data_IF_180463640950
#
_entry.id   IF_180463640950
#
_cell.length_a   1.000
_cell.length_b   1.000
_cell.length_c   1.000
_cell.angle_alpha   90.00
_cell.angle_beta   90.00
_cell.angle_gamma   90.00
#
_symmetry.space_group_name_H-M   'P 1'
#
loop_
_entity.id
_entity.type
_entity.pdbx_description
1 polymer ?
#
# COMPACT_ATOMS: atom_id res chain seq x y z
N UNK A 1 -17.16 0.57 -51.41
CA UNK A 1 -15.87 0.00 -50.57
C UNK A 1 -15.62 1.35 -49.89
N UNK A 2 -15.82 1.17 -48.47
CA UNK A 2 -15.93 2.31 -47.40
C UNK A 2 -14.58 1.86 -46.48
N UNK A 3 -13.60 2.93 -46.83
CA UNK A 3 -12.34 2.66 -46.06
C UNK A 3 -12.41 2.87 -44.81
N UNK A 4 -12.59 1.96 -43.91
CA UNK A 4 -12.56 2.54 -42.06
C UNK A 4 -10.88 2.97 -41.89
N UNK A 5 -10.35 4.01 -41.75
CA UNK A 5 -9.26 4.47 -41.50
C UNK A 5 -10.13 4.63 -39.95
N UNK A 6 -9.33 3.77 -39.36
CA UNK A 6 -8.93 3.37 -37.79
C UNK A 6 -7.91 4.10 -37.43
N UNK A 7 -8.04 5.68 -37.66
CA UNK A 7 -6.93 6.09 -36.36
C UNK A 7 -6.50 5.81 -35.30
N UNK A 8 -5.87 4.53 -34.99
CA UNK A 8 -5.34 4.86 -33.77
C UNK A 8 -4.37 5.75 -33.76
N UNK A 9 -5.23 7.02 -33.09
CA UNK A 9 -4.48 8.23 -32.07
C UNK A 9 -3.75 7.36 -30.51
N UNK A 10 -2.01 6.82 -30.79
CA UNK A 10 -1.64 6.94 -29.75
C UNK A 10 -1.63 8.18 -28.56
N UNK A 11 -2.30 7.86 -27.53
CA UNK A 11 -2.92 8.48 -26.45
C UNK A 11 -1.31 8.32 -25.31
N UNK A 12 -0.12 8.98 -26.07
CA UNK A 12 0.50 9.04 -24.83
C UNK A 12 0.01 9.61 -23.74
N UNK A 13 -0.07 9.49 -22.83
CA UNK A 13 -0.49 10.16 -21.24
C UNK A 13 0.43 9.68 -20.21
N UNK A 14 1.39 11.18 -20.61
CA UNK A 14 2.16 11.40 -19.58
C UNK A 14 2.00 11.06 -17.84
N UNK A 15 2.00 9.84 -17.12
CA UNK A 15 1.36 9.84 -15.84
C UNK A 15 2.97 9.70 -15.13
N UNK A 16 2.94 11.40 -14.69
CA UNK A 16 3.23 11.66 -13.21
C UNK A 16 3.08 11.45 -12.03
N UNK A 17 4.09 10.82 -11.28
CA UNK A 17 3.74 9.71 -9.97
C UNK A 17 4.53 10.39 -8.62
N UNK A 18 3.93 10.24 -7.59
CA UNK A 18 5.18 11.69 -6.60
C UNK A 18 5.09 10.85 -5.31
N UNK A 19 5.87 9.94 -5.04
CA UNK A 19 6.12 9.32 -3.64
C UNK A 19 7.86 9.13 -2.77
N UNK A 20 8.57 8.64 -1.79
CA UNK A 20 7.67 10.05 -0.73
C UNK A 20 8.67 9.71 0.46
N UNK A 21 8.08 10.41 1.95
CA UNK A 21 8.86 10.43 3.07
C UNK A 21 9.83 8.82 3.69
N UNK A 22 10.99 9.45 4.08
CA UNK A 22 11.76 8.23 4.76
C UNK A 22 12.59 9.19 5.84
N UNK A 23 11.36 8.73 7.13
CA UNK A 23 11.65 9.11 8.54
C UNK A 23 13.33 8.65 8.79
N UNK A 24 14.27 9.09 9.04
CA UNK A 24 15.26 8.40 9.62
C UNK A 24 15.36 8.12 10.76
N UNK A 25 15.83 6.64 11.49
CA UNK A 25 15.60 6.46 12.71
C UNK A 25 15.84 6.87 14.21
N UNK A 26 16.84 8.05 13.72
CA UNK A 26 17.62 8.51 14.93
C UNK A 26 17.00 10.31 15.26
N UNK A 27 16.25 10.59 13.88
CA UNK A 27 15.37 11.73 14.60
C UNK A 27 13.58 11.89 15.33
N UNK A 28 13.56 10.24 15.37
CA UNK A 28 12.14 10.00 16.09
C UNK A 28 12.33 9.85 17.52
N UNK A 29 12.84 10.55 17.92
CA UNK A 29 12.77 10.24 19.90
C UNK A 29 12.18 11.63 20.74
N UNK A 30 12.58 12.59 20.35
CA UNK A 30 11.86 13.80 21.29
C UNK A 30 10.95 14.47 21.01
N UNK A 31 10.21 14.63 19.69
CA UNK A 31 9.16 15.68 19.35
C UNK A 31 8.15 14.75 18.24
N UNK A 32 7.65 13.49 19.28
CA UNK A 32 5.81 13.32 18.98
C UNK A 32 5.21 14.09 19.61
N UNK A 33 4.88 15.39 19.06
CA UNK A 33 3.41 16.20 18.67
C UNK A 33 2.63 15.00 18.19
N UNK A 34 2.13 13.93 18.95
CA UNK A 34 0.69 13.37 18.20
C UNK A 34 0.04 14.37 17.46
N UNK A 35 -0.24 13.92 16.13
CA UNK A 35 -1.23 14.60 15.54
C UNK A 35 -2.48 15.04 16.21
N UNK A 36 -2.72 16.62 17.20
CA UNK A 36 -3.58 16.80 17.49
C UNK A 36 -4.93 17.08 16.38
N UNK A 37 -5.46 16.10 16.82
CA UNK A 37 -6.76 15.95 15.53
C UNK A 37 -7.48 16.99 16.43
N UNK A 38 -8.42 17.23 15.20
CA UNK A 38 -9.90 17.86 15.72
C UNK A 38 -11.16 17.60 16.25
N UNK A 39 -11.33 17.23 17.75
CA UNK A 39 -12.00 16.60 18.59
C UNK A 39 -13.33 16.88 17.74
N UNK A 40 -14.15 17.76 17.20
CA UNK A 40 -15.26 17.69 15.80
C UNK A 40 -15.06 16.73 15.09
N UNK A 41 -13.36 16.85 14.30
CA UNK A 41 -13.53 15.68 13.38
C UNK A 41 -13.51 14.25 13.90
N UNK A 42 -13.05 14.09 15.17
CA UNK A 42 -12.76 12.60 15.43
C UNK A 42 -14.64 12.14 16.09
N UNK A 43 -15.16 13.48 16.80
CA UNK A 43 -16.98 13.35 16.98
C UNK A 43 -17.14 12.76 16.04
N UNK A 44 -17.26 13.48 14.76
CA UNK A 44 -18.10 12.80 13.34
C UNK A 44 -17.66 12.35 12.87
N UNK A 45 -16.31 11.69 12.77
CA UNK A 45 -15.47 10.53 11.95
C UNK A 45 -16.47 8.81 12.77
N UNK A 46 -15.71 9.57 13.94
CA UNK A 46 -17.01 8.26 15.17
C UNK A 46 -18.47 8.08 15.38
N UNK A 47 -19.01 9.63 14.90
CA UNK A 47 -20.64 9.11 14.87
C UNK A 47 -20.88 8.35 13.83
N UNK A 48 -20.28 7.98 13.04
CA UNK A 48 -20.10 7.35 11.57
C UNK A 48 -19.96 5.92 11.76
N UNK A 49 -19.54 5.61 13.00
CA UNK A 49 -20.05 3.88 13.73
C UNK A 49 -20.73 3.31 14.63
N UNK A 50 -21.74 2.78 13.50
CA UNK A 50 -23.03 2.46 14.02
C UNK A 50 -23.21 0.86 14.66
N UNK A 51 -22.50 0.18 14.41
CA UNK A 51 -22.17 -1.01 14.84
C UNK A 51 -20.83 -1.59 15.31
N UNK A 52 -20.78 -1.48 16.91
CA UNK A 52 -19.70 -1.99 17.82
C UNK A 52 -19.48 -3.15 18.08
N UNK A 53 -19.02 -4.07 17.43
CA UNK A 53 -19.32 -5.66 17.53
C UNK A 53 -18.74 -5.54 18.81
N UNK A 54 -19.11 -6.75 19.67
CA UNK A 54 -18.71 -7.40 20.65
C UNK A 54 -18.99 -8.78 20.41
N UNK A 55 -17.54 -9.61 20.99
CA UNK A 55 -17.26 -10.77 20.11
C UNK A 55 -17.23 -11.53 20.96
N UNK A 56 -18.62 -12.86 21.28
CA UNK A 56 -18.43 -13.65 22.21
C UNK A 56 -18.74 -15.29 21.35
N UNK A 57 -18.51 -16.28 21.90
CA UNK A 57 -19.51 -17.84 21.43
C UNK A 57 -18.65 -18.21 20.13
N UNK A 58 -16.91 -17.62 19.93
CA UNK A 58 -16.42 -18.26 18.76
C UNK A 58 -16.40 -19.57 18.54
N UNK A 59 -16.29 -20.23 17.33
CA UNK A 59 -16.86 -21.59 17.05
C UNK A 59 -16.23 -21.27 16.12
N UNK A 60 -15.96 -22.59 15.37
CA UNK A 60 -15.38 -22.74 13.33
C UNK A 60 -16.37 -22.31 12.64
N UNK A 61 -17.59 -21.71 13.14
CA UNK A 61 -18.56 -21.33 12.15
C UNK A 61 -17.95 -19.88 11.69
N UNK A 62 -17.48 -19.02 12.90
CA UNK A 62 -16.98 -17.99 12.19
C UNK A 62 -15.67 -17.94 11.69
N UNK A 63 -14.68 -18.77 11.39
CA UNK A 63 -13.72 -19.03 10.74
C UNK A 63 -14.03 -19.40 9.04
N UNK A 64 -15.05 -20.11 9.04
CA UNK A 64 -15.51 -20.73 7.73
C UNK A 64 -15.54 -18.98 6.86
N UNK A 65 -16.67 -17.89 7.69
CA UNK A 65 -17.14 -17.34 7.46
C UNK A 65 -16.03 -16.16 6.70
N UNK A 66 -15.15 -16.02 7.76
CA UNK A 66 -13.73 -15.17 7.44
C UNK A 66 -13.02 -15.67 6.27
N UNK A 67 -12.93 -17.10 6.04
CA UNK A 67 -12.70 -17.71 4.88
C UNK A 67 -13.41 -17.94 3.81
N UNK A 68 -14.80 -17.21 3.80
CA UNK A 68 -15.63 -17.03 2.28
C UNK A 68 -15.55 -15.52 2.30
N UNK A 69 -15.44 -14.46 2.75
CA UNK A 69 -15.26 -13.35 3.07
C UNK A 69 -14.14 -12.99 2.10
N UNK A 70 -13.23 -13.61 2.43
CA UNK A 70 -11.56 -13.31 1.56
C UNK A 70 -11.34 -14.11 0.70
N UNK A 71 -11.05 -13.73 -1.14
CA UNK A 71 -10.66 -14.64 -1.73
C UNK A 71 -8.79 -14.54 -1.65
N UNK A 72 -8.64 -15.44 -0.39
CA UNK A 72 -7.50 -15.20 -0.11
C UNK A 72 -6.72 -16.88 -0.07
N UNK A 73 -5.29 -17.56 -0.48
CA UNK A 73 -5.04 -18.46 -0.06
C UNK A 73 -5.36 -18.95 1.50
N UNK A 74 -5.79 -19.76 1.47
CA UNK A 74 -6.13 -20.62 2.90
C UNK A 74 -5.15 -21.64 3.42
N UNK A 75 -3.91 -22.11 2.86
CA UNK A 75 -2.77 -22.95 3.18
C UNK A 75 -2.38 -22.36 4.81
N UNK A 76 -1.96 -21.02 4.89
CA UNK A 76 -1.73 -20.82 6.46
C UNK A 76 -2.65 -20.86 7.42
N UNK A 77 -3.89 -20.62 7.54
CA UNK A 77 -5.13 -20.83 8.12
C UNK A 77 -5.36 -22.39 7.62
N UNK A 78 -5.29 -23.25 6.73
CA UNK A 78 -5.77 -24.49 7.07
C UNK A 78 -4.33 -25.47 7.67
N UNK A 79 -3.10 -24.56 7.96
CA UNK A 79 -2.24 -25.29 8.28
C UNK A 79 -2.53 -25.65 10.13
N UNK A 80 -3.16 -24.72 10.11
CA UNK A 80 -3.77 -24.69 11.98
C UNK A 80 -4.61 -25.85 12.41
N UNK A 81 -4.29 -26.31 13.87
CA UNK A 81 -5.65 -27.49 13.99
C UNK A 81 -7.06 -26.41 14.11
N UNK A 82 -8.01 -26.88 14.40
CA UNK A 82 -9.00 -26.06 14.72
C UNK A 82 -9.15 -25.36 16.40
N UNK A 83 -8.74 -26.75 16.91
CA UNK A 83 -8.13 -26.50 18.17
C UNK A 83 -7.33 -24.62 18.23
N UNK A 84 -6.94 -24.82 17.81
CA UNK A 84 -5.31 -23.82 17.76
C UNK A 84 -6.01 -22.37 17.16
N UNK A 85 -7.18 -22.19 16.04
CA UNK A 85 -7.79 -21.37 15.42
C UNK A 85 -8.83 -20.68 16.53
N UNK A 86 -9.54 -21.62 16.99
CA UNK A 86 -10.59 -21.75 17.96
C UNK A 86 -9.32 -20.99 19.27
N UNK A 87 -8.54 -21.00 19.37
CA UNK A 87 -7.73 -20.65 20.81
C UNK A 87 -7.48 -18.93 20.10
N UNK A 88 -6.89 -18.56 19.20
CA UNK A 88 -6.16 -17.95 18.61
C UNK A 88 -7.14 -16.47 18.43
N UNK A 89 -8.94 -16.89 17.76
CA UNK A 89 -9.62 -15.82 17.46
C UNK A 89 -10.12 -15.53 19.05
N UNK A 90 -10.18 -16.61 20.16
CA UNK A 90 -10.19 -16.38 21.41
C UNK A 90 -9.82 -15.21 22.00
N UNK A 91 -8.41 -15.35 21.87
CA UNK A 91 -7.28 -14.71 22.22
C UNK A 91 -7.19 -13.04 21.91
N UNK A 92 -7.23 -12.77 20.47
CA UNK A 92 -7.59 -11.67 19.67
C UNK A 92 -8.87 -10.96 20.46
N UNK A 93 -9.76 -11.61 20.08
CA UNK A 93 -11.62 -11.43 20.66
C UNK A 93 -11.40 -10.85 22.32
N UNK A 94 -10.32 -11.15 23.25
CA UNK A 94 -10.66 -10.34 24.46
C UNK A 94 -9.83 -9.02 24.08
N UNK A 95 -9.21 -8.70 23.46
CA UNK A 95 -8.03 -7.46 22.94
C UNK A 95 -9.13 -6.85 22.42
N UNK A 96 -9.75 -7.20 21.53
CA UNK A 96 -10.68 -6.42 20.45
C UNK A 96 -11.76 -5.94 21.79
N UNK A 97 -12.67 -6.96 21.98
CA UNK A 97 -13.47 -6.62 22.86
C UNK A 97 -13.09 -5.37 24.16
N UNK A 98 -11.96 -5.58 24.48
CA UNK A 98 -11.52 -4.48 25.50
C UNK A 98 -11.42 -2.97 24.70
N UNK A 99 -11.02 -2.79 23.84
CA UNK A 99 -10.61 -1.85 22.71
C UNK A 99 -11.72 -1.39 22.31
N UNK A 100 -13.27 -2.30 21.97
CA UNK A 100 -14.37 -1.93 21.40
C UNK A 100 -15.30 -1.27 22.46
N UNK A 101 -14.89 -1.81 23.64
CA UNK A 101 -15.41 -1.15 24.74
C UNK A 101 -14.28 0.39 25.65
N UNK A 102 -13.38 0.68 24.90
CA UNK A 102 -12.78 1.81 25.37
C UNK A 102 -13.29 2.84 24.53
N UNK A 103 -13.68 2.00 23.17
CA UNK A 103 -14.41 3.27 22.22
C UNK A 103 -15.44 3.27 22.52
N UNK A 104 -17.07 2.95 23.15
CA UNK A 104 -17.93 3.18 23.28
C UNK A 104 -17.95 3.62 24.55
N UNK A 105 -16.90 3.75 25.56
CA UNK A 105 -16.77 4.50 26.68
C UNK A 105 -16.11 6.18 26.25
N UNK A 106 -15.69 6.34 25.06
CA UNK A 106 -15.28 7.45 24.34
C UNK A 106 -13.59 7.58 24.89
N UNK A 107 -13.12 6.48 25.09
CA UNK A 107 -11.92 6.64 25.59
C UNK A 107 -10.73 6.29 24.31
N UNK A 108 -11.43 5.70 23.38
CA UNK A 108 -10.80 5.74 22.22
C UNK A 108 -11.31 6.21 21.05
N UNK A 109 -10.85 6.70 19.84
CA UNK A 109 -10.79 7.18 18.59
C UNK A 109 -11.35 6.58 17.60
N UNK A 110 -11.47 4.64 17.85
CA UNK A 110 -11.64 3.62 16.83
C UNK A 110 -11.77 2.58 17.43
N UNK A 111 -12.39 1.65 16.16
CA UNK A 111 -12.94 0.15 16.95
C UNK A 111 -11.65 -0.70 16.43
N UNK A 112 -11.75 -2.23 16.80
CA UNK A 112 -10.66 -2.97 16.27
C UNK A 112 -11.43 -4.47 15.85
N UNK A 113 -11.72 -4.89 14.77
CA UNK A 113 -12.61 -6.39 14.71
C UNK A 113 -11.68 -6.98 14.34
N UNK A 114 -12.04 -8.42 14.44
CA UNK A 114 -11.77 -10.35 14.17
C UNK A 114 -11.85 -9.88 12.39
N UNK A 115 -10.14 -9.88 12.11
CA UNK A 115 -9.76 -10.70 10.99
C UNK A 115 -9.47 -11.99 10.50
N UNK A 116 -9.63 -12.17 9.45
CA UNK A 116 -8.79 -13.60 8.87
C UNK A 116 -7.55 -13.60 9.76
N UNK A 117 -6.61 -12.48 9.80
CA UNK A 117 -5.37 -12.32 10.58
C UNK A 117 -5.13 -13.20 11.55
N UNK A 118 -6.66 -12.72 12.56
CA UNK A 118 -6.88 -13.07 13.85
C UNK A 118 -6.63 -14.40 14.26
N UNK A 119 -6.84 -15.73 12.91
CA UNK A 119 -6.66 -16.93 12.96
C UNK A 119 -5.46 -17.29 13.37
N UNK A 120 -4.21 -16.65 12.94
CA UNK A 120 -2.96 -17.39 13.04
C UNK A 120 -2.48 -16.71 14.19
N UNK A 121 -3.10 -16.04 15.30
CA UNK A 121 -2.22 -15.43 16.28
C UNK A 121 -1.05 -15.12 16.59
N UNK A 122 -0.16 -14.91 18.06
CA UNK A 122 0.88 -13.60 17.38
C UNK A 122 1.79 -14.35 16.72
N UNK A 123 2.58 -15.48 16.69
CA UNK A 123 3.57 -16.45 16.74
C UNK A 123 3.94 -16.52 14.70
N UNK A 124 2.61 -16.62 13.94
CA UNK A 124 2.46 -17.32 12.47
C UNK A 124 2.20 -15.88 12.00
N UNK A 125 0.99 -14.75 12.37
CA UNK A 125 0.80 -13.52 11.65
C UNK A 125 2.44 -12.94 12.05
N UNK A 126 3.75 -12.70 12.55
CA UNK A 126 4.86 -12.64 12.84
C UNK A 126 5.69 -13.01 12.06
N UNK A 127 5.27 -15.01 11.36
CA UNK A 127 5.81 -15.17 10.42
C UNK A 127 5.59 -14.75 8.71
N UNK A 128 4.20 -14.59 8.77
CA UNK A 128 3.76 -14.05 7.33
C UNK A 128 4.43 -12.79 7.26
N UNK A 129 4.27 -11.44 8.07
CA UNK A 129 4.70 -10.83 8.09
C UNK A 129 5.90 -10.53 7.70
N UNK A 130 7.06 -11.42 8.18
CA UNK A 130 8.83 -11.39 7.89
C UNK A 130 9.57 -10.25 6.66
N UNK A 131 8.64 -10.91 5.96
CA UNK A 131 9.31 -10.12 4.86
C UNK A 131 8.86 -8.95 4.83
N UNK A 132 7.77 -8.73 4.88
CA UNK A 132 7.70 -7.17 4.71
C UNK A 132 8.28 -6.23 5.71
N UNK A 133 9.23 -6.74 6.26
CA UNK A 133 9.64 -6.05 7.89
C UNK A 133 10.76 -4.62 7.35
N UNK A 134 11.39 -5.00 6.48
CA UNK A 134 12.73 -4.45 6.13
C UNK A 134 12.55 -3.60 4.57
N UNK A 135 12.46 -2.81 4.44
CA UNK A 135 11.85 -1.78 2.87
C UNK A 135 12.98 -1.55 2.47
N UNK A 136 14.38 -2.25 2.74
CA UNK A 136 15.68 -1.93 2.29
C UNK A 136 16.38 -3.58 2.14
N UNK A 137 16.64 -4.18 0.79
CA UNK A 137 17.41 -5.06 0.43
C UNK A 137 18.20 -5.64 0.94
N UNK A 138 18.89 -6.43 1.28
CA UNK A 138 20.48 -6.02 1.46
C UNK A 138 21.47 -5.43 1.17
N UNK A 139 21.47 -5.54 0.22
CA UNK A 139 22.28 -5.14 -1.32
C UNK A 139 21.47 -3.31 -1.52
N UNK A 140 20.72 -2.83 -1.05
CA UNK A 140 20.45 -1.35 -1.00
C UNK A 140 21.05 -0.30 -0.29
N UNK A 141 21.94 -0.77 0.81
CA UNK A 141 22.40 -0.69 1.82
C UNK A 141 24.03 0.30 0.29
N UNK A 142 23.42 1.38 0.34
CA UNK A 142 24.89 2.50 -0.05
C UNK A 142 25.70 1.07 -1.01
N UNK A 143 25.33 1.51 -2.65
CA UNK A 143 26.90 1.60 -3.48
C UNK A 143 27.11 3.56 -3.50
N UNK A 144 27.52 2.94 -2.14
CA UNK A 144 28.83 4.62 -1.70
C UNK A 144 29.66 4.18 -2.71
N UNK A 145 29.49 4.63 -3.65
CA UNK A 145 30.39 4.58 -5.12
C UNK A 145 32.00 5.63 -4.85
N UNK A 146 33.26 4.90 -4.87
CA UNK A 146 34.20 5.73 -4.35
C UNK A 146 34.68 6.86 -5.45
N UNK A 147 33.42 7.56 -6.30
CA UNK A 147 33.85 8.19 -6.77
C UNK A 147 32.27 8.93 -7.19
N UNK A 148 31.54 9.16 -5.82
CA UNK A 148 30.70 10.28 -5.59
C UNK A 148 29.59 10.12 -6.64
N UNK A 149 29.59 9.62 -7.61
CA UNK A 149 28.45 9.56 -8.80
C UNK A 149 26.91 9.26 -8.43
N UNK A 150 26.58 8.49 -7.62
CA UNK A 150 25.22 8.07 -7.33
C UNK A 150 24.96 9.26 -6.08
N UNK A 151 25.53 10.16 -5.39
CA UNK A 151 25.23 10.69 -4.52
C UNK A 151 25.32 12.14 -5.10
N UNK A 152 25.65 12.56 -6.63
CA UNK A 152 25.51 13.89 -7.36
C UNK A 152 24.02 13.50 -8.24
N UNK A 153 23.62 12.11 -8.55
CA UNK A 153 22.62 11.86 -9.13
C UNK A 153 21.28 11.77 -8.48
N UNK A 154 21.55 11.85 -6.87
CA UNK A 154 20.46 11.25 -6.17
C UNK A 154 20.35 13.15 -6.02
N UNK A 155 21.29 14.36 -6.01
CA UNK A 155 21.35 15.68 -5.53
C UNK A 155 20.37 16.08 -6.78
N UNK A 156 21.06 15.98 -7.99
CA UNK A 156 20.12 16.54 -9.26
C UNK A 156 18.49 16.03 -9.21
N UNK A 157 17.96 14.65 -8.73
CA UNK A 157 16.69 14.00 -8.51
C UNK A 157 15.80 15.00 -7.32
N UNK A 158 16.51 15.29 -6.06
CA UNK A 158 16.04 15.75 -4.89
C UNK A 158 15.63 17.35 -5.64
N UNK A 159 16.89 18.01 -6.23
CA UNK A 159 16.92 19.11 -6.71
C UNK A 159 15.33 19.52 -7.63
N UNK A 160 15.23 18.51 -8.84
CA UNK A 160 14.39 18.68 -9.69
C UNK A 160 12.95 18.43 -8.93
N UNK A 161 12.65 17.54 -7.91
CA UNK A 161 11.47 16.33 -7.45
C UNK A 161 11.23 18.17 -6.42
N UNK A 162 11.53 18.99 -5.52
CA UNK A 162 11.72 20.10 -4.55
C UNK A 162 11.50 21.10 -5.65
N UNK A 163 12.08 22.22 -6.92
CA UNK A 163 11.68 22.73 -7.89
C UNK A 163 9.97 22.46 -8.47
N UNK A 164 9.69 21.28 -8.57
CA UNK A 164 8.30 20.64 -9.41
C UNK A 164 7.63 21.10 -7.96
N UNK A 165 7.76 20.60 -7.04
CA UNK A 165 6.60 20.70 -5.73
C UNK A 165 6.62 22.39 -5.32
N UNK A 166 7.40 22.92 -5.69
CA UNK A 166 7.48 24.76 -5.57
C UNK A 166 6.46 24.80 -6.32
N UNK A 167 6.44 24.67 -7.67
CA UNK A 167 5.54 25.57 -8.76
C UNK A 167 3.99 24.83 -8.39
N UNK A 168 3.71 23.54 -7.93
CA UNK A 168 2.63 23.22 -7.35
C UNK A 168 1.83 24.07 -6.25
N UNK A 169 2.77 24.24 -5.30
CA UNK A 169 2.48 25.03 -4.41
C UNK A 169 2.59 26.45 -4.75
N UNK A 170 2.82 26.76 -5.98
CA UNK A 170 2.72 28.40 -6.33
C UNK A 170 1.08 28.23 -6.97
N UNK A 171 0.42 27.62 -7.32
CA UNK A 171 -0.56 27.27 -7.93
C UNK A 171 -1.76 26.68 -7.24
N UNK A 172 -1.60 26.70 -5.92
CA UNK A 172 -1.97 26.17 -4.58
C UNK A 172 -3.32 26.98 -4.19
N UNK A 173 -4.70 26.14 -4.88
CA UNK A 173 -5.90 26.93 -4.45
C UNK A 173 -6.46 26.42 -3.50
N UNK A 174 -7.21 27.30 -2.22
CA UNK A 174 -8.05 26.81 -1.04
C UNK A 174 -8.43 25.53 -1.39
N UNK A 175 -7.33 24.59 -0.45
CA UNK A 175 -7.70 22.92 -0.19
C UNK A 175 -9.25 22.68 0.33
N UNK A 176 -10.27 21.85 0.21
CA UNK A 176 -11.26 21.47 1.07
C UNK A 176 -10.80 21.18 1.92
N UNK A 177 -11.34 21.69 3.43
CA UNK A 177 -11.71 21.07 4.75
C UNK A 177 -11.45 19.46 4.41
N UNK A 178 -12.32 18.69 4.14
CA UNK A 178 -12.25 17.45 3.72
C UNK A 178 -12.43 17.03 2.42
N UNK A 179 -12.07 15.99 1.59
CA UNK A 179 -11.79 15.27 0.30
C UNK A 179 -11.46 13.55 0.92
N UNK A 180 -12.20 12.99 -0.07
CA UNK A 180 -11.81 11.52 -0.48
C UNK A 180 -11.62 11.37 -1.55
N UNK A 181 -10.71 10.23 -2.06
CA UNK A 181 -10.88 9.61 -3.58
C UNK A 181 -12.20 9.00 -4.22
N UNK A 182 -12.80 9.33 -5.04
CA UNK A 182 -13.90 8.93 -5.29
C UNK A 182 -13.73 7.10 -5.40
N UNK A 183 -14.40 6.49 -5.32
CA UNK A 183 -14.33 4.92 -5.14
C UNK A 183 -14.23 4.87 -7.00
N UNK A 184 -15.05 5.39 -7.89
CA UNK A 184 -14.68 5.15 -9.48
C UNK A 184 -13.30 5.42 -9.88
N UNK A 185 -12.19 5.91 -9.33
CA UNK A 185 -10.92 6.09 -9.28
C UNK A 185 -9.83 5.39 -8.77
N UNK A 186 -10.57 4.20 -7.45
CA UNK A 186 -10.19 3.08 -6.97
C UNK A 186 -10.14 1.74 -7.58
N UNK A 187 -9.46 0.97 -7.19
CA UNK A 187 -9.25 -0.71 -7.72
C UNK A 187 -10.06 -1.47 -6.51
N UNK A 188 -10.42 -2.55 -6.44
CA UNK A 188 -10.37 -3.13 -5.39
C UNK A 188 -9.38 -3.72 -5.01
N UNK A 189 -9.31 -4.09 -3.41
CA UNK A 189 -8.11 -3.99 -2.46
C UNK A 189 -7.56 -5.62 -2.86
N UNK A 190 -6.55 -5.61 -2.78
CA UNK A 190 -5.76 -6.58 -2.78
C UNK A 190 -4.98 -7.48 -2.05
N UNK A 191 -4.44 -8.78 -2.14
CA UNK A 191 -3.41 -9.09 -0.51
C UNK A 191 -2.51 -9.93 -1.07
N UNK A 192 -1.54 -9.05 -0.71
CA UNK A 192 0.21 -9.19 -0.82
C UNK A 192 0.37 -11.11 -0.42
N UNK A 193 -0.37 -11.17 0.73
CA UNK A 193 0.25 -12.66 0.88
C UNK A 193 1.37 -12.52 2.12
N UNK A 194 2.49 -13.37 2.48
CA UNK A 194 3.51 -13.74 2.79
C UNK A 194 4.63 -12.85 2.16
N UNK A 195 4.29 -12.01 1.16
CA UNK A 195 5.14 -11.89 0.31
C UNK A 195 5.74 -10.25 0.43
N UNK A 196 7.02 -9.61 0.30
CA UNK A 196 7.79 -8.60 0.97
C UNK A 196 7.02 -7.53 0.06
N UNK A 197 6.17 -8.00 -1.19
CA UNK A 197 5.54 -6.71 -2.19
C UNK A 197 4.81 -5.41 -1.94
N UNK A 198 4.99 -5.18 -0.64
CA UNK A 198 3.99 -3.92 -0.29
C UNK A 198 4.19 -2.83 -1.24
N UNK A 199 5.54 -2.43 -1.50
CA UNK A 199 5.92 -1.24 -2.40
C UNK A 199 5.61 -1.28 -3.91
N UNK A 200 5.25 -3.03 -4.16
CA UNK A 200 4.50 -3.05 -5.32
C UNK A 200 3.39 -2.77 -5.91
N UNK A 201 2.45 -3.95 -4.49
CA UNK A 201 1.15 -3.57 -4.46
C UNK A 201 0.63 -1.85 -4.64
N UNK A 202 1.67 -0.98 -3.46
CA UNK A 202 1.08 0.42 -3.50
C UNK A 202 1.65 0.94 -4.85
N UNK A 203 2.47 0.80 -5.56
CA UNK A 203 3.40 1.35 -6.48
C UNK A 203 1.69 1.04 -7.98
N UNK A 204 1.37 -0.14 -8.08
CA UNK A 204 0.63 -0.57 -9.14
C UNK A 204 -1.18 -0.11 -9.02
N UNK A 205 -1.61 0.39 -7.06
CA UNK A 205 -2.63 1.30 -7.31
C UNK A 205 -3.09 1.93 -7.27
N UNK A 206 -1.24 2.98 -6.88
CA UNK A 206 -1.06 4.24 -7.53
C UNK A 206 -1.40 4.03 -9.27
N UNK A 207 -0.85 3.54 -9.97
CA UNK A 207 -0.88 3.54 -11.57
C UNK A 207 -2.13 3.55 -12.20
N UNK A 208 -3.14 2.63 -10.97
CA UNK A 208 -4.51 2.48 -11.38
C UNK A 208 -4.91 3.59 -11.11
N UNK A 209 -5.22 4.04 -9.89
CA UNK A 209 -5.47 5.66 -9.39
C UNK A 209 -5.44 6.52 -10.30
N UNK A 210 -4.27 6.87 -10.77
CA UNK A 210 -3.54 8.23 -11.51
C UNK A 210 -4.38 8.22 -12.89
N UNK A 211 -4.40 6.56 -13.38
CA UNK A 211 -5.22 6.49 -14.75
C UNK A 211 -6.49 6.58 -14.46
N UNK A 212 -7.39 5.99 -13.57
CA UNK A 212 -8.59 6.38 -13.73
C UNK A 212 -9.31 7.62 -13.65
N UNK A 213 -8.32 8.36 -12.60
CA UNK A 213 -8.87 9.72 -12.26
C UNK A 213 -8.90 10.49 -13.89
N UNK A 214 -7.58 10.34 -14.54
CA UNK A 214 -7.97 11.17 -15.51
C UNK A 214 -8.52 10.39 -16.91
N UNK A 215 -9.07 9.10 -16.69
CA UNK A 215 -10.22 8.67 -17.85
C UNK A 215 -11.18 7.74 -17.24
N UNK A 216 -11.87 8.72 -16.87
CA UNK A 216 -13.26 8.74 -15.75
C UNK A 216 -14.27 7.26 -16.97
N UNK A 217 -13.96 7.17 -17.99
CA UNK A 217 -15.09 6.62 -18.90
C UNK A 217 -14.26 5.28 -19.35
N UNK A 218 -13.04 4.93 -19.11
CA UNK A 218 -13.19 3.46 -19.23
C UNK A 218 -13.28 2.23 -18.39
N UNK A 219 -13.11 1.38 -18.63
CA UNK A 219 -13.54 0.00 -18.15
C UNK A 219 -12.50 -0.07 -16.61
N UNK A 220 -12.28 -0.46 -15.43
CA UNK A 220 -11.68 -0.42 -14.39
C UNK A 220 -9.92 -1.28 -14.90
N UNK A 221 -9.04 -1.02 -14.56
CA UNK A 221 -7.71 -1.35 -14.94
C UNK A 221 -7.64 -2.08 -13.82
N UNK A 222 -6.56 -3.33 -14.19
CA UNK A 222 -6.36 -4.11 -13.30
C UNK A 222 -4.91 -4.75 -13.60
N UNK A 223 -3.61 -4.39 -13.12
CA UNK A 223 -2.62 -4.32 -13.62
C UNK A 223 -1.89 -5.19 -12.78
N UNK A 224 -0.91 -5.96 -12.98
CA UNK A 224 -0.23 -7.00 -12.82
C UNK A 224 0.84 -6.86 -11.53
N UNK A 225 1.05 -7.06 -10.36
CA UNK A 225 2.11 -6.70 -9.06
C UNK A 225 3.24 -7.94 -9.69
N UNK A 226 2.65 -9.52 -9.97
CA UNK A 226 3.37 -10.27 -10.20
C UNK A 226 4.30 -10.18 -11.25
N UNK A 227 4.60 -9.16 -12.47
CA UNK A 227 4.94 -8.47 -13.36
C UNK A 227 6.74 -8.21 -12.84
N UNK A 228 6.71 -7.60 -11.22
CA UNK A 228 7.62 -7.18 -10.78
C UNK A 228 8.54 -8.46 -10.56
N UNK A 229 8.04 -9.20 -9.57
CA UNK A 229 8.48 -10.62 -8.77
C UNK A 229 8.63 -11.49 -9.62
N UNK A 230 8.38 -11.29 -11.50
CA UNK A 230 8.69 -12.21 -11.92
C UNK A 230 10.09 -11.80 -13.08
N UNK A 231 9.94 -10.45 -12.99
CA UNK A 231 11.34 -9.81 -13.83
C UNK A 231 12.11 -8.99 -13.33
N UNK A 232 11.89 -8.30 -11.92
CA UNK A 232 12.51 -7.22 -11.47
C UNK A 232 13.16 -7.61 -9.90
N UNK A 233 13.19 -8.62 -9.16
CA UNK A 233 14.24 -8.69 -8.34
C UNK A 233 15.81 -9.28 -8.71
N UNK A 234 15.95 -8.11 -7.81
CA UNK A 234 17.58 -8.39 -8.06
C UNK A 234 18.13 -6.87 -8.73
N UNK A 235 16.93 -6.30 -9.62
CA UNK A 235 16.89 -4.58 -9.26
C UNK A 235 17.22 -4.11 -8.34
N UNK A 236 17.87 -2.79 -8.61
CA UNK A 236 18.83 -1.82 -7.32
C UNK A 236 16.94 -1.49 -6.23
N UNK A 237 16.95 -1.95 -5.04
CA UNK A 237 16.11 -1.72 -4.37
C UNK A 237 14.56 -2.85 -4.49
N UNK A 238 14.38 -3.77 -5.28
CA UNK A 238 13.43 -4.84 -4.90
C UNK A 238 14.34 -6.29 -4.77
N UNK A 239 14.17 -6.42 -3.87
CA UNK A 239 14.21 -7.58 -2.98
C UNK A 239 12.98 -8.50 -3.34
N UNK A 240 12.30 -8.39 -4.00
CA UNK A 240 11.23 -9.45 -3.93
C UNK A 240 10.07 -10.06 -3.11
N UNK A 241 9.63 -11.17 -2.97
CA UNK A 241 8.94 -11.39 -2.14
C UNK A 241 9.50 -11.82 -0.80
N UNK A 242 10.77 -12.52 -0.82
CA UNK A 242 11.48 -12.62 0.66
C UNK A 242 12.43 -11.52 1.50
N UNK A 243 12.53 -10.25 0.47
CA UNK A 243 12.83 -9.42 1.11
C UNK A 243 12.10 -8.24 1.17
N UNK A 244 12.11 -6.69 1.77
CA UNK A 244 10.61 -5.82 1.39
C UNK A 244 11.47 -5.33 -0.15
N UNK A 245 10.54 -4.11 -0.37
CA UNK A 245 11.38 -3.29 -1.58
C UNK A 245 11.18 -1.82 -1.14
N UNK A 246 12.21 -0.80 -1.81
CA UNK A 246 12.23 0.38 -1.96
C UNK A 246 10.93 0.74 -2.66
N UNK A 247 10.58 1.83 -1.95
CA UNK A 247 9.20 2.36 -2.71
C UNK A 247 9.17 3.05 -3.94
N UNK A 248 10.40 3.43 -4.63
CA UNK A 248 10.54 3.99 -5.49
C UNK A 248 10.77 3.10 -6.65
N UNK A 249 11.93 2.22 -5.75
CA UNK A 249 12.30 1.10 -6.93
C UNK A 249 11.17 0.23 -7.91
N UNK A 250 10.19 0.07 -7.53
CA UNK A 250 9.26 -0.19 -8.96
C UNK A 250 8.81 0.53 -10.06
N UNK A 251 8.77 1.82 -9.73
CA UNK A 251 8.91 2.74 -10.51
C UNK A 251 10.10 3.15 -11.64
N UNK A 252 11.13 3.48 -10.43
CA UNK A 252 12.60 3.22 -11.30
C UNK A 252 12.10 1.91 -12.54
N UNK A 253 12.20 0.62 -11.72
CA UNK A 253 12.54 -0.59 -12.96
C UNK A 253 10.96 -0.28 -13.79
N UNK A 254 10.09 -0.29 -13.72
CA UNK A 254 8.67 -0.15 -14.92
C UNK A 254 9.18 0.99 -15.67
N UNK A 255 9.94 1.94 -15.64
CA UNK A 255 9.97 3.01 -16.52
C UNK A 255 11.78 2.65 -17.06
N UNK A 256 12.57 2.06 -16.33
CA UNK A 256 13.88 2.11 -17.67
C UNK A 256 13.77 0.69 -18.15
N UNK A 257 13.25 -0.28 -17.35
CA UNK A 257 13.65 -1.72 -17.81
C UNK A 257 12.15 -2.40 -18.97
N UNK A 258 10.90 -1.45 -18.59
CA UNK A 258 9.74 -1.70 -19.00
C UNK A 258 9.00 -0.75 -20.12
N UNK A 259 9.73 0.26 -20.11
CA UNK A 259 9.51 1.43 -20.98
C UNK A 259 7.90 1.98 -20.49
N UNK A 260 7.83 2.17 -19.58
CA UNK A 260 6.37 2.76 -18.62
C UNK A 260 5.51 1.20 -18.47
N UNK A 261 5.48 0.74 -18.84
CA UNK A 261 3.74 -0.84 -19.27
C UNK A 261 4.12 -1.83 -18.31
N UNK A 262 2.61 -2.02 -17.88
CA UNK A 262 2.30 -3.60 -16.91
C UNK A 262 1.59 -4.01 -17.89
N UNK A 263 1.58 -5.20 -17.82
CA UNK A 263 0.53 -6.20 -18.58
C UNK A 263 -0.68 -6.10 -17.58
N UNK A 264 -2.04 -6.31 -17.68
CA UNK A 264 -3.03 -6.11 -17.01
C UNK A 264 -3.39 -7.87 -16.02
N UNK A 265 -3.29 -8.26 -14.60
CA UNK A 265 -3.61 -9.00 -13.76
C UNK A 265 -3.74 -10.51 -14.87
N UNK A 266 -4.66 -10.07 -15.29
CA UNK A 266 -5.53 -11.63 -16.48
C UNK A 266 -4.90 -12.02 -16.88
N UNK A 267 -3.45 -11.48 -17.52
CA UNK A 267 -2.46 -12.09 -18.23
C UNK A 267 -1.27 -12.53 -17.36
N UNK A 268 -1.36 -12.05 -16.23
CA UNK A 268 0.12 -12.57 -15.18
C UNK A 268 -0.55 -12.30 -13.73
N UNK A 269 -1.54 -13.52 -13.54
CA UNK A 269 -1.63 -13.30 -12.08
C UNK A 269 -0.97 -13.25 -10.93
N UNK A 270 -1.62 -12.39 -9.84
CA UNK A 270 -0.73 -12.72 -8.70
C UNK A 270 -0.65 -14.06 -8.24
N UNK A 271 0.65 -14.68 -7.91
CA UNK A 271 0.75 -15.96 -7.18
C UNK A 271 2.12 -15.61 -6.40
N UNK A 272 1.88 -15.70 -4.73
CA UNK A 272 3.14 -15.82 -3.95
C UNK A 272 3.88 -16.69 -3.85
N UNK A 273 3.69 -18.25 -4.76
CA UNK A 273 4.78 -18.85 -5.10
C UNK A 273 5.31 -19.30 -5.96
N UNK A 274 5.15 -18.18 -6.73
CA UNK A 274 5.81 -18.55 -8.61
C UNK A 274 6.47 -17.44 -8.83
N UNK A 275 7.31 -16.60 -7.62
CA UNK A 275 8.44 -15.88 -7.99
C UNK A 275 9.51 -16.65 -8.66
N UNK A 276 9.81 -15.47 -10.15
CA UNK A 276 10.91 -16.18 -11.17
C UNK A 276 9.88 -17.00 -12.43
N UNK A 277 9.13 -17.35 -11.69
CA UNK A 277 8.74 -19.19 -12.86
C UNK A 277 8.58 -18.40 -14.61
N UNK A 278 8.57 -17.13 -14.82
CA UNK A 278 8.83 -17.17 -16.22
C UNK A 278 8.55 -15.43 -16.18
N UNK A 279 9.32 -14.34 -16.53
CA UNK A 279 9.30 -13.18 -17.21
C UNK A 279 9.25 -12.80 -18.05
N UNK A 280 7.39 -12.32 -18.60
CA UNK A 280 6.83 -11.97 -19.55
C UNK A 280 8.14 -11.07 -19.75
N UNK A 281 8.60 -11.82 -21.18
CA UNK A 281 9.38 -10.85 -21.62
C UNK A 281 8.86 -9.13 -22.70
N UNK A 282 9.47 -8.27 -22.84
CA UNK A 282 8.85 -7.44 -23.66
C UNK A 282 8.05 -7.45 -25.03
N UNK A 283 8.36 -8.46 -25.81
CA UNK A 283 7.22 -9.05 -26.54
C UNK A 283 5.94 -9.03 -26.63
N UNK A 284 5.88 -9.24 -25.30
CA UNK A 284 4.31 -9.14 -25.14
C UNK A 284 4.16 -7.94 -24.18
N UNK A 285 4.24 -6.79 -24.66
CA UNK A 285 3.90 -5.69 -23.81
C UNK A 285 2.43 -5.57 -24.36
N UNK A 286 1.88 -5.99 -23.93
CA UNK A 286 -0.21 -6.44 -23.80
C UNK A 286 -0.24 -4.86 -23.53
N UNK A 287 -0.16 -4.04 -24.41
CA UNK A 287 -0.51 -2.78 -23.75
C UNK A 287 -1.87 -2.47 -23.03
N UNK A 288 -1.65 -2.41 -21.58
CA UNK A 288 -2.97 -2.24 -20.86
C UNK A 288 -3.59 -0.42 -20.79
N UNK A 289 -3.01 0.09 -22.18
CA UNK A 289 -3.54 1.25 -22.33
C UNK A 289 -3.03 2.59 -21.40
N UNK A 290 -2.08 1.88 -20.43
CA UNK A 290 -1.23 3.05 -19.13
C UNK A 290 -0.12 2.66 -19.87
N UNK A 291 1.10 3.77 -19.59
CA UNK A 291 2.43 4.20 -19.74
C UNK A 291 2.55 4.99 -18.71
N UNK A 292 3.67 4.78 -17.66
CA UNK A 292 4.03 5.74 -16.94
C UNK A 292 5.47 6.13 -17.30
N UNK A 293 5.39 7.53 -17.46
CA UNK A 293 6.72 8.39 -17.77
C UNK A 293 7.80 8.99 -16.96
N UNK A 294 7.18 9.37 -15.70
CA UNK A 294 7.84 9.76 -14.76
C UNK A 294 7.55 9.52 -13.21
N UNK A 295 8.75 9.50 -12.51
CA UNK A 295 8.19 9.57 -10.89
C UNK A 295 9.10 10.78 -10.33
N UNK A 296 8.32 10.90 -8.79
CA UNK A 296 9.09 11.80 -8.31
C UNK A 296 8.98 11.06 -6.98
N UNK A 297 10.09 11.39 -6.08
CA UNK A 297 10.44 11.11 -4.58
C UNK A 297 10.66 12.42 -3.85
N UNK A 298 10.42 12.33 -2.71
CA UNK A 298 10.27 13.21 -1.49
C UNK A 298 10.46 12.68 -0.05
N UNK A 299 11.86 12.59 0.26
CA UNK A 299 11.78 12.50 1.88
C UNK A 299 11.45 12.71 3.04
N UNK A 300 10.84 14.33 3.23
CA UNK A 300 9.43 14.63 3.53
C UNK A 300 8.88 16.02 2.97
N UNK A 301 7.23 15.96 2.98
CA UNK A 301 6.41 17.29 2.48
C UNK A 301 5.95 17.94 3.46
N UNK A 302 5.67 16.87 4.44
CA UNK A 302 4.83 17.68 5.48
C UNK A 302 3.36 17.41 5.30
N UNK A 303 2.73 17.74 6.31
CA UNK A 303 0.87 17.36 6.07
C UNK A 303 0.14 18.08 4.87
N UNK A 304 0.41 19.29 5.10
CA UNK A 304 0.09 20.22 3.96
C UNK A 304 0.17 20.09 2.74
N UNK A 305 1.48 20.01 2.29
CA UNK A 305 1.70 19.32 0.87
C UNK A 305 1.30 17.75 0.37
N UNK A 306 1.61 17.00 1.61
CA UNK A 306 0.60 15.73 1.37
C UNK A 306 -0.50 15.80 0.91
N UNK A 307 -1.47 16.77 1.79
CA UNK A 307 -2.81 16.77 1.50
C UNK A 307 -3.03 17.69 -0.06
N UNK A 308 -2.40 18.53 -0.21
CA UNK A 308 -2.70 18.75 -1.58
C UNK A 308 -2.04 17.83 -3.38
N UNK A 309 -0.89 16.82 -2.70
CA UNK A 309 -0.99 15.92 -3.51
C UNK A 309 -1.80 14.98 -4.01
N UNK A 310 -2.07 14.52 -2.55
CA UNK A 310 -3.31 13.40 -2.64
C UNK A 310 -4.99 14.26 -3.46
N UNK A 311 -5.24 15.68 -2.93
CA UNK A 311 -5.90 16.11 -3.86
C UNK A 311 -5.81 16.47 -5.27
N UNK A 312 -4.73 16.73 -5.81
CA UNK A 312 -3.99 16.48 -7.17
C UNK A 312 -4.18 15.82 -8.08
N UNK A 313 -3.85 14.41 -7.28
CA UNK A 313 -3.14 13.31 -7.92
C UNK A 313 -4.19 12.31 -7.30
N UNK A 314 -4.73 12.08 -6.28
CA UNK A 314 -6.42 11.34 -6.47
C UNK A 314 -5.38 9.96 -5.40
N UNK A 315 -4.42 9.86 -5.42
CA UNK A 315 -3.64 8.36 -4.97
C UNK A 315 -2.18 9.16 -4.80
N UNK A 316 -1.90 8.87 -3.38
CA UNK A 316 -0.49 8.85 -2.87
C UNK A 316 0.05 7.53 -2.35
N UNK A 317 0.93 7.21 -2.71
CA UNK A 317 1.77 5.74 -1.83
C UNK A 317 2.44 6.38 -0.94
N UNK A 318 2.42 4.95 0.20
CA UNK A 318 3.04 6.10 1.31
C UNK A 318 3.87 4.54 2.25
N UNK A 319 4.84 5.37 2.46
CA UNK A 319 5.39 4.22 3.21
C UNK A 319 5.15 4.86 4.67
N UNK A 320 5.13 3.89 5.73
CA UNK A 320 4.99 4.34 7.27
C UNK A 320 5.88 3.20 7.82
N UNK A 321 6.28 3.94 9.00
CA UNK A 321 7.22 3.25 10.10
C UNK A 321 6.27 2.75 10.84
N UNK A 322 6.14 1.51 10.78
CA UNK A 322 5.50 0.21 11.83
C UNK A 322 6.12 -0.23 13.03
N UNK A 323 6.07 0.38 14.51
CA UNK A 323 7.00 -0.19 15.17
C UNK A 323 6.30 -2.04 15.21
N UNK A 324 7.45 -2.37 16.13
CA UNK A 324 7.03 -3.91 16.68
C UNK A 324 5.85 -4.09 17.39
N UNK A 325 5.72 -3.37 18.24
CA UNK A 325 4.53 -3.50 19.45
C UNK A 325 3.12 -2.83 18.67
N UNK A 326 2.93 -1.98 17.51
CA UNK A 326 1.79 -1.49 16.95
C UNK A 326 1.35 -2.57 16.09
N UNK A 327 2.60 -3.54 15.21
CA UNK A 327 2.74 -4.35 14.05
C UNK A 327 1.16 -5.71 15.13
N UNK A 328 1.49 -6.32 15.50
CA UNK A 328 0.66 -7.43 15.97
C UNK A 328 -0.83 -6.60 16.21
N UNK A 329 -0.79 -5.32 16.35
CA UNK A 329 -2.27 -5.29 16.52
C UNK A 329 -3.09 -4.42 15.81
N UNK A 330 -2.11 -4.07 14.46
CA UNK A 330 -2.59 -3.40 13.25
C UNK A 330 -4.01 -4.27 12.56
N UNK A 331 -3.33 -5.78 12.70
CA UNK A 331 -4.32 -7.03 11.98
C UNK A 331 -5.72 -6.87 12.59
N UNK A 332 -6.00 -5.95 13.24
CA UNK A 332 -7.23 -6.04 14.21
C UNK A 332 -7.99 -4.73 13.71
N UNK A 333 -7.50 -4.01 13.12
CA UNK A 333 -8.65 -2.67 13.24
C UNK A 333 -9.43 -2.43 12.04
N UNK A 334 -10.73 -2.25 12.46
CA UNK A 334 -11.77 -2.10 12.80
C UNK A 334 -12.12 -0.62 11.59
N UNK A 335 -12.76 0.29 12.75
CA UNK A 335 -13.01 1.71 11.75
C UNK A 335 -13.00 2.69 12.72
N UNK A 336 -12.88 4.10 12.21
CA UNK A 336 -12.39 5.06 13.02
C UNK A 336 -11.45 5.65 12.80
N UNK A 337 -10.45 7.12 13.81
CA UNK A 337 -9.31 7.47 13.45
C UNK A 337 -8.21 6.42 14.23
N UNK A 338 -7.31 5.93 13.73
CA UNK A 338 -6.46 4.77 13.79
C UNK A 338 -5.60 4.99 14.95
N UNK A 339 -4.97 4.51 16.37
CA UNK A 339 -3.69 4.69 17.06
C UNK A 339 -3.44 3.37 17.57
N UNK A 340 -3.21 2.94 18.39
CA UNK A 340 -3.00 1.44 18.85
C UNK A 340 -4.07 0.65 19.17
N UNK A 341 -4.33 -0.76 19.08
CA UNK A 341 -5.55 -1.36 19.63
C UNK A 341 -4.92 -2.11 21.00
N UNK A 342 -5.91 -1.99 21.85
CA UNK A 342 -5.42 -2.28 22.95
C UNK A 342 -4.76 -3.89 22.92
N UNK A 343 -3.72 -4.07 23.92
CA UNK A 343 -2.70 -5.24 24.11
C UNK A 343 -3.50 -6.58 24.61
#
# INVERSE_FOLDING_TARGET
MASWNLAFIPMVVSIGVFFVINNEPGQLQDEWDFIQMDPNYLMQANSKIENVVTYENLTEEIYEKMMIENDWDRSYFDALTPEERAANLKEAAKAINAQNEAFKSKKSSFTCKLTALSILGEKDFKERVKNQLDPFPKDSRESSSLLGGAQHEKQALDEKYEKYLARLMEDRKDLPTEFFTPERYLTPVKDQGNCGSCAIFATVATIETAFLKQNTELIPLDLAEQTFLNCAKGFRGIGGCSEGNEIDAPFRYLISHRGGSLPPECLNPYNVEKEHNQCITEHYNVNAGVKVTDNYHFDNVGEQKLKYLVNVYGAVEVAMFVPDYMRNKMQHVGAGVMDECAP
#
